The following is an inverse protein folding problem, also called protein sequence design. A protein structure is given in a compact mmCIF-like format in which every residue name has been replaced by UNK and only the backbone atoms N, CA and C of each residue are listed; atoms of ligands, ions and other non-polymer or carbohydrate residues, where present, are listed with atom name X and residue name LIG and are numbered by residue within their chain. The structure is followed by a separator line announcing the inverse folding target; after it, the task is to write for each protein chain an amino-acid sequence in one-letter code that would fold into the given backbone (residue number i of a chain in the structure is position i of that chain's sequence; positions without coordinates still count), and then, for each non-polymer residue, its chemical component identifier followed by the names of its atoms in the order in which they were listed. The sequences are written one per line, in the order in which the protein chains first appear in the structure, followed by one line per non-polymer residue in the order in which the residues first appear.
data_IF_852291713018
#
_entry.id   IF_852291713018
#
_cell.length_a   1.000
_cell.length_b   1.000
_cell.length_c   1.000
_cell.angle_alpha   90.00
_cell.angle_beta   90.00
_cell.angle_gamma   90.00
#
_symmetry.space_group_name_H-M   'P 1'
#
loop_
_entity.id
_entity.type
_entity.pdbx_description
1 polymer ?
#
# COMPACT_ATOMS: atom_id res chain seq x y z
N UNK A 1 34.45 -2.19 -9.37
CA UNK A 1 34.27 -0.65 -9.24
C UNK A 1 32.70 -0.62 -9.70
N UNK A 2 31.74 -0.06 -9.19
CA UNK A 2 30.44 -0.14 -10.17
C UNK A 2 30.21 1.34 -10.56
N UNK A 3 30.61 1.51 -11.51
CA UNK A 3 30.48 2.55 -12.12
C UNK A 3 28.99 3.15 -12.72
N UNK A 4 28.49 4.25 -11.69
CA UNK A 4 27.54 4.53 -12.04
C UNK A 4 27.22 5.46 -13.21
N UNK A 5 26.08 4.70 -14.33
CA UNK A 5 25.75 4.95 -15.37
C UNK A 5 25.42 6.63 -15.13
N UNK A 6 26.06 7.96 -16.05
CA UNK A 6 25.80 8.86 -15.92
C UNK A 6 24.12 9.29 -16.22
N UNK A 7 24.00 10.22 -14.94
CA UNK A 7 22.79 10.61 -14.93
C UNK A 7 21.32 10.90 -16.23
N UNK A 8 22.40 11.41 -16.81
CA UNK A 8 21.20 11.57 -18.76
C UNK A 8 21.44 10.22 -19.16
N UNK A 9 21.58 9.21 -19.27
CA UNK A 9 21.57 7.94 -19.47
C UNK A 9 20.64 7.45 -19.31
N UNK A 10 20.36 7.56 -17.65
CA UNK A 10 19.31 6.55 -16.93
C UNK A 10 17.62 7.20 -17.14
N UNK A 11 18.09 8.67 -17.04
CA UNK A 11 16.40 9.36 -17.78
C UNK A 11 16.37 9.39 -19.47
N UNK A 12 17.07 9.33 -20.04
CA UNK A 12 17.07 9.20 -21.73
C UNK A 12 16.47 7.47 -21.65
N UNK A 13 16.98 6.54 -20.90
CA UNK A 13 16.84 4.88 -20.22
C UNK A 13 15.20 4.82 -20.41
N UNK A 14 14.67 5.75 -19.47
CA UNK A 14 13.39 5.92 -18.76
C UNK A 14 12.18 6.25 -19.90
N UNK A 15 12.79 7.51 -20.35
CA UNK A 15 12.24 8.41 -21.69
C UNK A 15 11.92 7.45 -22.85
N UNK A 16 13.01 6.46 -23.31
CA UNK A 16 13.16 5.79 -24.17
C UNK A 16 12.09 4.47 -23.65
N UNK A 17 12.27 3.75 -23.12
CA UNK A 17 11.51 2.70 -22.71
C UNK A 17 10.12 2.85 -22.60
N UNK A 18 9.62 4.01 -22.22
CA UNK A 18 7.99 4.86 -21.86
C UNK A 18 7.34 5.80 -23.40
N UNK A 19 8.04 6.17 -24.29
CA UNK A 19 8.24 6.49 -25.80
C UNK A 19 7.53 7.87 -25.40
N UNK A 20 8.46 8.81 -23.95
CA UNK A 20 8.31 10.16 -23.73
C UNK A 20 8.67 11.06 -24.94
N UNK A 21 8.13 12.23 -26.01
CA UNK A 21 8.47 12.86 -27.13
C UNK A 21 10.17 13.73 -26.00
N UNK A 22 11.33 13.95 -26.68
CA UNK A 22 12.78 14.25 -25.77
C UNK A 22 13.11 15.68 -25.96
N UNK A 23 11.72 16.67 -26.83
CA UNK A 23 11.74 17.74 -26.96
C UNK A 23 11.76 18.88 -25.22
N UNK A 24 10.96 18.07 -24.58
CA UNK A 24 10.81 18.20 -22.78
C UNK A 24 12.15 18.53 -22.01
N UNK A 25 13.08 17.98 -22.73
CA UNK A 25 15.05 17.77 -21.67
C UNK A 25 15.56 18.98 -21.75
N UNK A 26 15.05 20.12 -22.53
CA UNK A 26 16.24 21.15 -22.73
C UNK A 26 15.72 22.41 -21.77
N UNK A 27 14.09 22.22 -21.57
CA UNK A 27 14.06 23.70 -21.02
C UNK A 27 13.98 22.94 -19.50
N UNK A 28 14.02 21.57 -19.34
CA UNK A 28 14.22 21.22 -17.73
C UNK A 28 15.38 21.28 -16.68
N UNK A 29 16.40 22.15 -17.37
CA UNK A 29 17.44 22.42 -16.68
C UNK A 29 18.07 23.56 -15.89
N UNK A 30 17.38 24.66 -15.90
CA UNK A 30 17.23 25.78 -15.40
C UNK A 30 16.47 26.14 -14.33
N UNK A 31 15.30 24.91 -13.92
CA UNK A 31 14.21 25.47 -12.69
C UNK A 31 14.33 23.93 -11.76
N UNK A 32 15.61 23.43 -11.76
CA UNK A 32 15.65 21.92 -11.50
C UNK A 32 16.22 21.41 -10.13
N UNK A 33 16.49 21.54 -8.97
CA UNK A 33 17.52 21.60 -7.88
C UNK A 33 16.93 21.08 -6.93
N UNK A 34 15.71 21.78 -6.40
CA UNK A 34 15.16 21.51 -5.01
C UNK A 34 14.08 20.37 -5.40
N UNK A 35 12.70 21.03 -6.23
CA UNK A 35 11.63 20.24 -6.37
C UNK A 35 11.75 18.91 -6.78
N UNK A 36 12.62 18.47 -7.76
CA UNK A 36 12.72 17.09 -8.37
C UNK A 36 13.48 16.43 -7.17
N UNK A 37 14.13 16.59 -6.31
CA UNK A 37 14.79 15.78 -5.56
C UNK A 37 13.57 15.32 -4.43
N UNK A 38 12.59 16.23 -3.97
CA UNK A 38 11.32 15.71 -2.90
C UNK A 38 10.52 14.67 -3.63
N UNK A 39 10.35 14.54 -5.28
CA UNK A 39 9.89 13.92 -6.12
C UNK A 39 10.05 12.13 -5.61
N UNK A 40 11.50 12.12 -6.33
CA UNK A 40 12.39 11.45 -5.98
C UNK A 40 12.65 10.16 -4.56
N UNK A 41 12.52 11.25 -3.62
CA UNK A 41 12.59 10.85 -1.87
C UNK A 41 11.23 10.32 -2.04
N UNK A 42 9.87 10.71 -2.45
CA UNK A 42 8.73 10.36 -2.33
C UNK A 42 8.61 8.97 -2.93
N UNK A 43 9.28 9.23 -4.06
CA UNK A 43 8.63 7.42 -5.28
C UNK A 43 9.53 6.69 -4.50
N UNK A 44 10.97 6.88 -4.01
CA UNK A 44 11.70 6.21 -3.31
C UNK A 44 10.56 5.03 -1.91
N UNK A 45 10.80 6.26 -1.17
CA UNK A 45 9.81 5.85 0.33
C UNK A 45 8.31 5.14 0.19
N UNK A 46 7.50 5.57 -1.36
CA UNK A 46 6.74 4.24 -1.97
C UNK A 46 7.00 3.21 -2.16
N UNK A 47 8.25 3.11 -2.89
CA UNK A 47 8.67 1.70 -3.19
C UNK A 47 9.18 0.58 -2.34
N UNK A 48 9.65 1.54 -1.19
CA UNK A 48 9.95 0.64 0.00
C UNK A 48 8.67 0.43 0.67
N UNK A 49 8.16 0.91 1.07
CA UNK A 49 6.71 0.84 1.61
C UNK A 49 5.77 -0.05 0.77
N UNK A 50 5.76 -0.04 -0.46
CA UNK A 50 5.34 -0.91 -1.11
C UNK A 50 5.50 -2.39 -1.10
N UNK A 51 7.02 -2.74 -0.80
CA UNK A 51 8.01 -3.84 -1.10
C UNK A 51 7.71 -4.50 0.70
N UNK A 52 7.56 -3.72 1.42
CA UNK A 52 7.58 -3.89 2.64
C UNK A 52 6.11 -4.61 3.11
N UNK A 53 4.87 -4.16 2.45
CA UNK A 53 3.74 -4.05 2.27
C UNK A 53 3.36 -5.67 1.67
N UNK A 54 4.13 -6.14 0.49
CA UNK A 54 4.13 -6.88 -0.29
C UNK A 54 4.93 -8.48 0.46
N UNK A 55 6.18 -8.21 1.39
CA UNK A 55 6.05 -8.74 2.05
C UNK A 55 5.59 -9.29 3.66
N UNK A 56 5.46 -8.09 3.97
CA UNK A 56 4.55 -8.48 5.23
C UNK A 56 3.24 -9.74 5.20
N UNK A 57 2.41 -9.32 3.76
CA UNK A 57 1.22 -9.93 3.07
C UNK A 57 1.95 -11.69 2.52
N UNK A 58 2.41 -11.52 2.01
CA UNK A 58 2.93 -12.85 1.63
C UNK A 58 3.17 -13.52 2.99
N UNK A 59 3.75 -12.86 3.89
CA UNK A 59 4.53 -13.86 5.13
C UNK A 59 2.93 -14.19 6.24
N UNK A 60 1.87 -13.10 6.30
CA UNK A 60 0.74 -13.46 6.86
C UNK A 60 0.38 -14.39 6.36
N UNK A 61 0.10 -14.50 5.04
CA UNK A 61 -0.64 -15.39 3.82
C UNK A 61 0.06 -16.56 4.03
N UNK A 62 1.18 -16.92 4.38
CA UNK A 62 2.18 -18.03 4.19
C UNK A 62 2.02 -19.01 6.06
N UNK A 63 2.13 -17.64 6.38
CA UNK A 63 1.42 -18.81 8.52
C UNK A 63 0.53 -18.78 8.17
N UNK A 64 -0.79 -18.11 7.63
CA UNK A 64 -2.15 -18.69 7.30
C UNK A 64 -2.41 -19.85 6.13
N UNK A 65 -1.54 -20.10 5.48
CA UNK A 65 -1.38 -21.32 4.51
C UNK A 65 -0.89 -22.34 5.53
N UNK A 66 0.41 -22.14 5.93
CA UNK A 66 0.87 -23.27 6.66
C UNK A 66 0.31 -23.69 8.10
N UNK A 67 -0.76 -23.04 8.81
CA UNK A 67 -1.24 -23.32 9.79
C UNK A 67 -2.48 -24.49 9.20
N UNK A 68 -1.70 -25.42 10.39
CA UNK A 68 -2.54 -26.29 10.88
C UNK A 68 -3.77 -25.82 11.50
N UNK A 69 -4.89 -27.05 10.76
CA UNK A 69 -6.34 -26.35 10.71
C UNK A 69 -6.97 -26.07 11.91
N UNK A 70 -6.53 -26.86 13.12
CA UNK A 70 -6.44 -27.31 14.81
C UNK A 70 -6.71 -26.19 15.49
N UNK A 71 -5.30 -25.18 15.04
CA UNK A 71 -4.99 -24.36 15.94
C UNK A 71 -5.75 -22.97 15.56
N UNK A 72 -6.39 -22.94 14.49
CA UNK A 72 -7.12 -21.75 14.39
C UNK A 72 -7.70 -21.02 15.57
N UNK A 73 -7.63 -19.78 16.58
CA UNK A 73 -8.46 -19.08 17.44
C UNK A 73 -9.38 -18.51 16.03
N UNK A 74 -10.64 -19.53 16.52
CA UNK A 74 -12.09 -19.70 15.57
C UNK A 74 -12.18 -18.17 16.17
N UNK A 75 -12.41 -17.29 15.33
CA UNK A 75 -12.69 -15.38 15.30
C UNK A 75 -13.96 -15.22 16.07
N UNK A 76 -14.98 -16.37 16.69
CA UNK A 76 -15.73 -16.18 17.52
C UNK A 76 -15.94 -17.15 18.34
N UNK A 77 -14.31 -17.48 18.85
CA UNK A 77 -14.61 -18.46 20.63
C UNK A 77 -15.64 -18.09 21.33
N UNK A 78 -16.74 -18.40 21.29
CA UNK A 78 -17.61 -18.12 22.82
C UNK A 78 -18.16 -19.56 22.40
N UNK A 79 -17.59 -20.15 23.95
CA UNK A 79 -17.99 -22.15 23.58
C UNK A 79 -19.32 -22.45 23.31
N UNK A 80 -20.56 -21.59 23.14
CA UNK A 80 -21.75 -22.02 22.71
C UNK A 80 -21.71 -22.12 21.13
N UNK A 81 -21.52 -21.05 20.36
CA UNK A 81 -21.53 -21.03 18.95
C UNK A 81 -20.66 -21.20 17.85
N UNK A 82 -20.34 -21.91 17.47
CA UNK A 82 -20.02 -22.50 15.57
C UNK A 82 -20.28 -21.70 14.85
N UNK A 83 -20.51 -20.58 14.72
CA UNK A 83 -20.73 -19.47 13.58
C UNK A 83 -20.05 -20.00 12.09
N UNK A 84 -19.09 -20.11 11.84
CA UNK A 84 -18.39 -20.66 11.02
C UNK A 84 -17.40 -22.13 11.29
N UNK A 85 -17.47 -22.86 10.56
CA UNK A 85 -16.73 -24.54 10.51
C UNK A 85 -15.15 -23.80 9.79
N UNK A 86 -13.74 -24.12 10.16
CA UNK A 86 -12.96 -24.00 10.46
C UNK A 86 -12.11 -24.03 9.05
N UNK A 87 -12.31 -24.83 8.40
CA UNK A 87 -11.92 -25.02 7.11
C UNK A 87 -12.51 -23.78 6.17
N UNK A 88 -13.74 -23.24 6.53
CA UNK A 88 -14.68 -21.91 5.75
C UNK A 88 -13.62 -21.04 5.73
N UNK A 89 -13.18 -20.79 7.68
CA UNK A 89 -12.44 -19.81 8.01
C UNK A 89 -11.36 -19.46 7.40
N UNK A 90 -10.36 -20.82 7.24
CA UNK A 90 -9.08 -20.81 6.60
C UNK A 90 -9.22 -20.30 5.35
N UNK A 91 -10.36 -20.79 4.29
CA UNK A 91 -10.44 -20.25 2.79
C UNK A 91 -10.46 -19.09 2.84
N UNK A 92 -11.46 -18.36 4.08
CA UNK A 92 -11.83 -17.13 3.94
C UNK A 92 -10.44 -16.31 4.08
N UNK A 93 -9.66 -16.79 5.39
CA UNK A 93 -8.10 -15.82 6.00
C UNK A 93 -7.85 -15.78 4.87
N UNK A 94 -7.34 -16.88 3.82
CA UNK A 94 -6.60 -17.30 2.73
C UNK A 94 -6.56 -16.25 1.30
N UNK A 95 -8.19 -16.24 1.20
CA UNK A 95 -8.79 -14.88 0.32
C UNK A 95 -8.60 -13.83 0.58
N UNK A 96 -8.51 -13.47 1.79
CA UNK A 96 -8.54 -11.76 2.36
C UNK A 96 -6.94 -11.81 2.42
N UNK A 97 -5.84 -12.87 2.46
CA UNK A 97 -4.50 -12.09 1.99
C UNK A 97 -3.99 -12.35 0.96
N UNK A 98 -4.86 -13.22 0.42
CA UNK A 98 -4.60 -13.27 -1.53
C UNK A 98 -5.28 -11.65 -1.83
N UNK A 99 -6.02 -11.11 -1.38
CA UNK A 99 -6.63 -9.95 -1.95
C UNK A 99 -5.70 -9.01 -1.62
N UNK A 100 -4.89 -9.15 -0.07
CA UNK A 100 -4.05 -7.92 0.41
C UNK A 100 -2.59 -8.17 -0.53
N UNK A 101 -2.50 -8.89 -0.78
CA UNK A 101 -1.14 -9.26 -1.77
C UNK A 101 -1.21 -9.06 -2.73
N UNK A 102 -2.53 -8.79 -3.67
CA UNK A 102 -2.99 -8.34 -5.03
C UNK A 102 -2.87 -6.77 -4.72
N UNK A 103 -3.69 -6.33 -3.39
CA UNK A 103 -3.34 -4.58 -3.37
C UNK A 103 -2.62 -4.30 -3.59
N UNK A 104 -0.91 -4.84 -2.95
CA UNK A 104 0.50 -4.07 -2.53
C UNK A 104 0.89 -4.38 -3.71
N UNK A 105 0.68 -5.43 -4.92
CA UNK A 105 1.28 -5.80 -6.59
C UNK A 105 0.82 -4.56 -7.18
N UNK A 106 -0.32 -4.14 -7.13
CA UNK A 106 -1.30 -3.58 -7.41
C UNK A 106 -0.89 -2.08 -7.39
N UNK A 107 -0.80 -1.79 -6.34
CA UNK A 107 0.05 -0.53 -5.72
C UNK A 107 1.86 -0.29 -6.20
N UNK A 108 2.81 -1.33 -6.19
CA UNK A 108 3.67 -1.65 -6.65
C UNK A 108 3.95 -1.50 -8.34
N UNK A 109 2.96 -2.16 -9.22
CA UNK A 109 2.74 -1.40 -10.41
C UNK A 109 2.41 -0.18 -11.00
N UNK A 110 1.26 0.73 -9.91
CA UNK A 110 1.23 1.78 -10.03
C UNK A 110 2.13 2.87 -10.26
N UNK A 111 3.12 2.23 -9.27
CA UNK A 111 4.37 3.13 -8.61
C UNK A 111 5.34 3.27 -9.54
N UNK A 112 5.51 1.66 -10.18
CA UNK A 112 6.37 1.60 -11.12
C UNK A 112 6.50 2.61 -12.90
N UNK A 113 4.99 2.20 -12.95
CA UNK A 113 4.39 2.94 -13.99
C UNK A 113 4.20 4.29 -14.14
N UNK A 114 4.35 5.06 -12.86
CA UNK A 114 4.02 6.26 -12.55
C UNK A 114 2.63 6.60 -12.99
N UNK A 115 1.37 5.50 -12.44
CA UNK A 115 0.05 5.50 -13.11
C UNK A 115 -1.16 5.87 -11.65
N UNK A 116 -1.16 7.23 -11.64
CA UNK A 116 -2.26 7.65 -10.33
C UNK A 116 -3.31 6.97 -10.20
N UNK A 117 -4.02 7.05 -11.60
CA UNK A 117 -5.43 5.59 -11.93
C UNK A 117 -5.42 4.67 -11.34
N UNK A 118 -4.26 3.82 -11.26
CA UNK A 118 -4.11 2.71 -10.63
C UNK A 118 -3.43 2.60 -9.34
N UNK A 119 -3.56 3.40 -8.40
CA UNK A 119 -3.60 3.72 -7.40
C UNK A 119 -4.71 4.27 -6.71
N UNK A 120 -5.99 3.53 -7.35
CA UNK A 120 -7.14 4.23 -6.79
C UNK A 120 -7.75 2.79 -6.36
N UNK A 121 -8.06 1.79 -6.92
CA UNK A 121 -8.26 0.39 -6.18
C UNK A 121 -7.34 0.25 -5.01
N UNK A 122 -6.12 0.15 -4.58
CA UNK A 122 -5.50 0.03 -3.37
C UNK A 122 -6.24 1.14 -2.68
N UNK A 123 -5.96 2.29 -2.87
CA UNK A 123 -7.13 3.47 -1.57
C UNK A 123 -8.49 3.32 -1.49
N UNK A 124 -9.26 2.51 -2.28
CA UNK A 124 -10.44 1.75 -2.08
C UNK A 124 -10.64 0.96 -1.24
N UNK A 125 -9.83 -0.14 -1.18
CA UNK A 125 -9.33 -1.74 -0.68
C UNK A 125 -8.84 -1.13 1.07
N UNK A 126 -7.96 0.34 0.89
CA UNK A 126 -7.79 0.46 2.31
C UNK A 126 -8.71 1.33 3.08
N UNK A 127 -9.35 2.41 2.59
CA UNK A 127 -10.58 2.92 3.16
C UNK A 127 -11.99 1.81 3.43
N UNK A 128 -12.02 1.03 2.56
CA UNK A 128 -12.75 -0.11 3.09
C UNK A 128 -12.76 -0.62 4.73
N UNK A 129 -10.96 -1.19 4.66
CA UNK A 129 -10.49 -1.63 5.83
C UNK A 129 -10.34 -0.83 6.75
N UNK A 130 -10.04 0.23 7.13
CA UNK A 130 -10.32 1.60 7.74
C UNK A 130 -11.69 1.73 8.21
N UNK A 131 -12.43 1.75 7.85
CA UNK A 131 -13.72 1.63 7.72
C UNK A 131 -14.44 0.26 8.92
N UNK A 132 -14.17 -0.91 8.48
CA UNK A 132 -14.08 -1.76 9.16
C UNK A 132 -13.36 -2.09 10.82
N UNK A 133 -12.00 -1.81 10.63
CA UNK A 133 -11.64 -1.28 11.89
C UNK A 133 -12.25 -0.31 12.96
N UNK A 134 -12.73 1.18 12.10
CA UNK A 134 -13.47 1.46 12.92
C UNK A 134 -14.62 1.25 13.41
N UNK A 135 -15.22 0.07 12.55
CA UNK A 135 -17.10 0.03 12.97
C UNK A 135 -16.89 -1.13 14.49
N UNK A 136 -15.46 -1.36 14.30
CA UNK A 136 -15.46 -2.47 15.21
C UNK A 136 -14.53 -2.08 16.26
N UNK A 137 -14.13 -1.00 16.54
CA UNK A 137 -14.15 0.22 17.34
C UNK A 137 -15.28 0.54 18.29
N UNK A 138 -15.98 1.34 17.42
CA UNK A 138 -17.61 1.60 17.71
C UNK A 138 -18.09 0.94 18.41
N UNK A 139 -18.10 -0.53 18.15
CA UNK A 139 -19.08 -1.97 18.93
C UNK A 139 -18.38 -1.82 20.12
N UNK A 140 -16.95 -1.92 20.11
CA UNK A 140 -15.87 -2.38 21.57
C UNK A 140 -16.40 -0.96 22.55
N UNK A 141 -16.37 0.41 21.81
CA UNK A 141 -16.67 1.39 22.89
C UNK A 141 -18.07 0.91 23.58
N UNK A 142 -19.17 1.24 22.87
CA UNK A 142 -20.79 0.33 23.14
C UNK A 142 -20.60 -0.31 24.05
N UNK A 143 -20.13 -1.48 23.73
CA UNK A 143 -20.09 -2.57 24.56
C UNK A 143 -19.15 -2.38 25.86
N UNK A 144 -18.90 -1.27 26.45
CA UNK A 144 -17.95 -0.90 27.40
C UNK A 144 -16.46 -2.16 28.02
N UNK A 145 -16.57 -2.84 26.70
CA UNK A 145 -15.29 -3.45 26.90
C UNK A 145 -13.76 -2.99 26.67
N UNK A 146 -13.46 -1.94 27.16
CA UNK A 146 -12.27 -1.28 26.54
C UNK A 146 -11.10 -1.34 28.28
N UNK A 147 -11.06 -2.17 28.04
CA UNK A 147 -10.05 -2.66 29.72
C UNK A 147 -8.51 -3.00 28.66
N UNK A 148 -7.61 -2.44 28.46
CA UNK A 148 -6.42 -2.00 27.90
C UNK A 148 -5.94 -2.35 26.89
N UNK A 149 -7.31 -2.93 25.83
CA UNK A 149 -6.42 -2.82 24.25
C UNK A 149 -6.44 -1.56 23.78
N UNK A 150 -7.38 -0.22 24.41
CA UNK A 150 -7.53 0.96 23.41
C UNK A 150 -6.34 1.29 22.68
N UNK A 151 -5.49 1.52 23.57
CA UNK A 151 -4.16 1.92 23.17
C UNK A 151 -3.56 1.56 21.94
N UNK A 152 -3.11 -0.32 21.87
CA UNK A 152 -2.74 -0.75 20.72
C UNK A 152 -3.28 -0.85 19.39
N UNK A 153 -5.23 -0.75 19.10
CA UNK A 153 -5.73 -0.33 18.37
C UNK A 153 -5.88 0.69 17.71
N UNK A 154 -5.56 2.02 18.75
CA UNK A 154 -5.60 3.14 18.49
C UNK A 154 -4.10 3.38 17.36
N UNK A 155 -2.91 3.29 18.15
CA UNK A 155 -1.37 2.85 17.20
C UNK A 155 -2.08 2.33 15.53
N UNK A 156 -2.46 0.94 15.55
CA UNK A 156 -2.65 0.99 14.66
C UNK A 156 -3.28 1.65 13.28
N UNK A 157 -4.75 2.08 13.82
CA UNK A 157 -5.01 3.08 13.31
C UNK A 157 -4.58 3.75 12.57
N UNK A 158 -3.63 4.90 13.12
CA UNK A 158 -3.08 5.65 13.16
C UNK A 158 -2.02 5.48 11.95
N UNK A 159 -1.73 4.02 12.13
CA UNK A 159 -0.68 3.69 11.21
C UNK A 159 -1.57 3.50 9.97
N UNK A 160 -2.28 2.77 10.01
CA UNK A 160 -3.28 2.97 8.07
C UNK A 160 -3.48 4.01 8.10
N UNK A 161 -4.19 5.02 8.87
CA UNK A 161 -4.11 6.53 8.65
C UNK A 161 -3.61 6.79 7.38
N UNK A 162 -1.92 7.19 8.06
CA UNK A 162 -0.76 7.68 7.84
C UNK A 162 -0.53 6.94 6.62
N UNK A 163 -0.61 5.84 6.42
CA UNK A 163 -0.26 4.79 5.33
C UNK A 163 -1.03 5.64 4.13
N UNK A 164 -2.49 5.50 4.26
CA UNK A 164 -3.59 6.39 3.26
C UNK A 164 -3.21 7.62 2.86
N UNK A 165 -3.28 8.31 3.68
CA UNK A 165 -2.22 9.87 3.83
C UNK A 165 -1.33 10.17 2.43
N UNK A 166 -0.24 9.41 2.82
CA UNK A 166 0.90 9.37 2.14
C UNK A 166 0.51 8.88 0.83
N UNK A 167 -0.15 7.41 0.29
CA UNK A 167 -0.16 7.16 -1.23
C UNK A 167 -1.20 8.05 -1.70
N UNK A 168 -1.76 9.16 -1.18
CA UNK A 168 -2.84 10.11 -1.93
C UNK A 168 -1.92 10.73 -1.50
N UNK A 169 -0.66 11.23 -1.04
CA UNK A 169 -0.24 12.56 -1.44
C UNK A 169 1.09 12.43 -2.65
N UNK A 170 1.58 10.67 -2.61
CA UNK A 170 2.13 10.66 -3.86
C UNK A 170 1.14 10.48 -5.21
N UNK A 171 0.30 9.89 -5.19
CA UNK A 171 -1.29 10.08 -6.16
C UNK A 171 -0.71 11.86 -6.80
N UNK A 172 -1.22 12.39 -5.87
CA UNK A 172 -1.18 13.99 -6.29
C UNK A 172 0.15 14.58 -7.29
N UNK A 173 1.02 14.09 -6.10
CA UNK A 173 2.30 14.55 -6.93
C UNK A 173 2.56 14.03 -8.39
N UNK A 174 2.33 13.11 -8.62
CA UNK A 174 2.07 12.11 -9.80
C UNK A 174 1.22 13.14 -10.81
N UNK A 175 -0.08 13.17 -10.40
CA UNK A 175 -1.09 13.68 -11.25
C UNK A 175 -0.45 15.13 -11.68
N UNK A 176 0.47 16.07 -10.60
CA UNK A 176 0.81 17.40 -10.43
C UNK A 176 1.99 17.12 -11.96
N UNK A 177 2.67 16.21 -11.36
CA UNK A 177 3.74 16.09 -12.35
C UNK A 177 3.60 15.74 -14.18
N UNK A 178 2.88 14.83 -14.45
CA UNK A 178 2.01 14.18 -15.74
C UNK A 178 1.01 15.41 -16.03
N UNK A 179 0.76 16.29 -15.40
CA UNK A 179 -0.13 17.51 -16.32
C UNK A 179 0.92 18.94 -16.57
N UNK A 180 1.64 18.77 -16.04
CA UNK A 180 3.11 19.65 -16.03
C UNK A 180 3.71 18.96 -17.06
N UNK A 181 3.77 17.99 -17.97
CA UNK A 181 4.63 17.14 -19.13
C UNK A 181 3.68 17.10 -20.03
N UNK A 182 2.14 17.43 -20.11
CA UNK A 182 1.27 17.27 -21.39
C UNK A 182 0.92 18.50 -21.49
N UNK A 183 1.57 19.70 -21.07
CA UNK A 183 1.53 21.37 -21.65
C UNK A 183 2.95 21.32 -22.27
#
# INVERSE_FOLDING_TARGET
MFQLIPYDKQIKLMARTYKLKMDASRQSMEMLNLPNNYFFIMHRILLLMCLHGVLESLYIFTCHYCTLAIKLPTLWHNHRFLILPPELTRQLRCGFGFLHINAWLGLTYAALAFAPALMIPWLIYYYGFLGLHLLKLSIKVLGKSMQGEGIQTSIKLMGLSLKIAFVILCKRNYEAILKSMAI
#
